data_IF_532782857869
#
_entry.id   IF_532782857869
#
_cell.length_a   1.000
_cell.length_b   1.000
_cell.length_c   1.000
_cell.angle_alpha   90.00
_cell.angle_beta   90.00
_cell.angle_gamma   90.00
#
_symmetry.space_group_name_H-M   'P 1'
#
loop_
_entity.id
_entity.type
_entity.pdbx_description
1 polymer ?
#
# COMPACT_ATOMS: atom_id res chain seq x y z
N UNK A 1 3.61 24.49 15.93
CA UNK A 1 4.48 23.60 14.43
C UNK A 1 3.37 22.82 14.22
N UNK A 2 2.69 23.27 13.25
CA UNK A 2 2.12 22.59 12.39
C UNK A 2 2.69 22.09 11.05
N UNK A 3 3.55 20.94 11.45
CA UNK A 3 3.95 20.30 10.36
C UNK A 3 3.32 18.67 9.83
N UNK A 4 1.90 18.64 10.16
CA UNK A 4 1.82 17.55 9.93
C UNK A 4 0.84 17.05 8.18
N UNK A 5 0.33 18.56 8.06
CA UNK A 5 -0.58 18.59 6.31
C UNK A 5 0.19 17.81 5.31
N UNK A 6 1.68 18.09 5.23
CA UNK A 6 2.65 17.60 4.31
C UNK A 6 2.82 16.27 4.46
N UNK A 7 3.03 15.55 5.32
CA UNK A 7 2.74 14.47 5.87
C UNK A 7 1.84 13.23 5.74
N UNK A 8 0.51 14.30 5.72
CA UNK A 8 -0.68 13.30 5.32
C UNK A 8 -1.04 13.36 4.47
N UNK A 9 -1.02 14.66 3.47
CA UNK A 9 -0.90 14.33 2.05
C UNK A 9 -0.20 13.40 1.36
N UNK A 10 1.16 13.44 1.80
CA UNK A 10 1.76 12.42 1.16
C UNK A 10 1.99 11.27 1.28
N UNK A 11 1.14 10.81 3.00
CA UNK A 11 0.98 9.55 3.25
C UNK A 11 -0.27 8.86 2.54
N UNK A 12 -1.28 9.59 2.18
CA UNK A 12 -2.44 9.38 1.07
C UNK A 12 -2.08 9.26 -0.16
N UNK A 13 -1.06 9.79 -0.53
CA UNK A 13 -0.78 9.73 -2.46
C UNK A 13 0.12 8.34 -2.33
N UNK A 14 1.22 8.23 -1.18
CA UNK A 14 1.88 6.91 -0.99
C UNK A 14 0.85 5.52 -1.19
N UNK A 15 0.16 5.44 -0.12
CA UNK A 15 -1.17 4.67 -0.21
C UNK A 15 -1.76 4.48 -1.56
N UNK A 16 -2.33 5.77 -2.28
CA UNK A 16 -3.03 5.23 -3.43
C UNK A 16 -2.12 4.60 -4.37
N UNK A 17 -1.21 5.37 -4.62
CA UNK A 17 0.22 4.53 -5.28
C UNK A 17 -0.02 3.50 -5.50
N UNK A 18 0.57 3.08 -4.08
CA UNK A 18 0.77 1.37 -3.68
C UNK A 18 -0.67 0.63 -4.17
N UNK A 19 -1.39 1.05 -3.61
CA UNK A 19 -3.11 0.68 -3.56
C UNK A 19 -3.35 0.03 -5.37
N UNK A 20 -2.89 1.40 -6.34
CA UNK A 20 -2.93 0.82 -7.73
C UNK A 20 -1.81 -0.03 -8.07
N UNK A 21 -0.65 -0.08 -7.26
CA UNK A 21 0.60 -1.26 -7.80
C UNK A 21 -0.04 -2.83 -7.37
N UNK A 22 -0.80 -2.11 -6.92
CA UNK A 22 -1.47 -4.07 -5.78
C UNK A 22 -2.03 -4.33 -6.97
N UNK A 23 -3.12 -3.92 -7.16
CA UNK A 23 -4.06 -4.65 -8.42
C UNK A 23 -3.79 -4.82 -9.59
N UNK A 24 -2.60 -3.54 -10.11
CA UNK A 24 -1.93 -3.87 -11.30
C UNK A 24 -0.98 -5.57 -11.21
N UNK A 25 -0.57 -5.70 -9.95
CA UNK A 25 0.40 -6.96 -9.87
C UNK A 25 -0.89 -7.97 -9.76
N UNK A 26 -2.18 -7.95 -8.80
CA UNK A 26 -3.19 -9.12 -9.28
C UNK A 26 -3.83 -9.77 -10.53
N UNK A 27 -4.00 -8.06 -11.01
CA UNK A 27 -4.56 -8.49 -12.55
C UNK A 27 -3.58 -9.21 -13.07
N UNK A 28 -2.00 -9.13 -12.77
CA UNK A 28 -1.25 -9.65 -14.01
C UNK A 28 -1.21 -10.98 -13.65
N UNK A 29 -1.68 -11.14 -12.27
CA UNK A 29 -1.46 -12.50 -12.07
C UNK A 29 -2.06 -14.07 -12.97
N UNK A 30 -1.49 -14.89 -13.48
CA UNK A 30 -2.39 -15.78 -13.96
C UNK A 30 -3.01 -16.72 -13.57
N UNK A 31 -4.80 -16.78 -13.86
CA UNK A 31 -5.47 -17.27 -12.98
C UNK A 31 -5.37 -19.10 -12.85
N UNK A 32 -4.91 -19.58 -13.27
CA UNK A 32 -4.27 -20.89 -13.03
C UNK A 32 -3.06 -21.54 -12.49
N UNK A 33 -2.15 -20.26 -12.00
CA UNK A 33 -0.54 -20.54 -11.39
C UNK A 33 -0.49 -19.09 -11.16
N UNK A 34 -0.21 -19.43 -9.81
CA UNK A 34 0.48 -18.42 -8.98
C UNK A 34 1.68 -19.11 -8.70
N UNK A 35 2.56 -18.29 -8.67
CA UNK A 35 3.98 -18.42 -8.00
C UNK A 35 4.71 -17.85 -6.58
N UNK A 36 4.69 -18.59 -5.57
CA UNK A 36 5.07 -18.29 -4.58
C UNK A 36 5.92 -16.81 -4.49
N UNK A 37 6.93 -16.56 -5.00
CA UNK A 37 7.16 -15.23 -5.38
C UNK A 37 6.79 -13.81 -5.73
N UNK A 38 5.39 -14.68 -6.50
CA UNK A 38 4.11 -13.20 -7.10
C UNK A 38 3.23 -13.29 -5.38
N UNK A 39 2.93 -14.41 -5.25
CA UNK A 39 2.39 -13.82 -3.44
C UNK A 39 3.17 -13.20 -2.58
N UNK A 40 4.10 -13.80 -2.74
CA UNK A 40 5.05 -13.13 -1.35
C UNK A 40 5.50 -11.09 -1.86
N UNK A 41 5.48 -10.98 -2.92
CA UNK A 41 5.37 -9.44 -3.58
C UNK A 41 4.01 -8.53 -3.30
N UNK A 42 3.29 -9.22 -3.11
CA UNK A 42 1.42 -9.25 -3.08
C UNK A 42 1.40 -8.68 -1.80
N UNK A 43 1.45 -9.39 -1.03
CA UNK A 43 1.48 -9.71 0.54
C UNK A 43 2.68 -8.65 1.18
N UNK A 44 3.77 -8.08 1.06
CA UNK A 44 4.73 -7.25 0.79
C UNK A 44 3.99 -5.75 0.54
N UNK A 45 3.54 -5.72 -0.15
CA UNK A 45 2.52 -4.65 -0.50
C UNK A 45 1.64 -4.63 0.14
N UNK A 46 1.02 -5.27 0.69
CA UNK A 46 -0.15 -5.40 1.58
C UNK A 46 0.00 -4.77 2.54
N UNK A 47 1.15 -5.44 3.11
CA UNK A 47 1.98 -4.98 4.66
C UNK A 47 2.06 -3.48 4.72
N UNK A 48 2.88 -3.61 3.59
CA UNK A 48 3.71 -1.63 3.39
C UNK A 48 2.03 -0.67 3.52
N UNK A 49 0.70 -0.95 3.10
CA UNK A 49 -0.37 -0.61 2.95
C UNK A 49 -0.98 -0.49 4.24
N UNK A 50 -1.11 -1.61 4.90
CA UNK A 50 -1.43 -1.42 6.33
C UNK A 50 -0.68 -0.74 7.02
N UNK A 51 0.19 -0.27 7.55
CA UNK A 51 1.47 0.22 8.17
C UNK A 51 1.19 1.47 7.69
N UNK A 52 1.09 2.11 6.42
CA UNK A 52 0.99 3.46 6.16
C UNK A 52 -0.52 3.91 6.35
N UNK A 53 -1.47 3.10 6.02
CA UNK A 53 -2.81 3.55 6.84
C UNK A 53 -2.89 3.16 8.58
N UNK A 54 -2.08 2.72 9.19
CA UNK A 54 -1.75 2.55 10.75
C UNK A 54 -1.20 4.22 10.65
N UNK A 55 -0.29 4.42 10.49
CA UNK A 55 0.61 6.20 10.49
C UNK A 55 -0.59 6.90 10.16
N UNK A 56 -1.37 7.04 9.51
CA UNK A 56 -2.42 7.78 8.50
C UNK A 56 -3.48 7.74 9.92
N UNK A 57 -3.78 6.43 10.22
CA UNK A 57 -4.64 6.59 11.53
C UNK A 57 -4.28 7.13 12.98
N UNK A 58 -2.81 7.19 12.93
CA UNK A 58 -2.34 7.85 14.20
C UNK A 58 -2.30 9.27 14.36
N UNK A 59 -1.98 9.68 12.95
CA UNK A 59 -1.98 11.41 12.74
C UNK A 59 -3.50 11.49 12.84
N UNK A 60 -4.25 11.07 12.90
CA UNK A 60 -5.67 11.54 12.52
C UNK A 60 -6.45 11.39 14.27
N UNK A 61 -5.77 10.66 14.81
CA UNK A 61 -6.05 10.72 16.37
C UNK A 61 -5.78 11.46 17.54
#
# INVERSE_FOLDING_TARGET
MKMEEGSREDLLRKIEALKEELKDREKALPAHTIRPHQLLAIEELEEKIRLLEGKLRSLNS
#
